data_IF_553800844759
#
_entry.id   IF_553800844759
#
_cell.length_a   1.000
_cell.length_b   1.000
_cell.length_c   1.000
_cell.angle_alpha   90.00
_cell.angle_beta   90.00
_cell.angle_gamma   90.00
#
_symmetry.space_group_name_H-M   'P 1'
#
loop_
_entity.id
_entity.type
_entity.pdbx_description
1 polymer ?
#
# COMPACT_ATOMS: atom_id res chain seq x y z
N UNK A 1 32.68 -21.47 -56.82
CA UNK A 1 31.34 -21.66 -56.27
C UNK A 1 31.91 -21.49 -54.99
N UNK A 2 32.24 -20.52 -53.75
CA UNK A 2 31.98 -19.77 -52.58
C UNK A 2 30.72 -20.05 -52.16
N UNK A 3 30.08 -20.83 -51.15
CA UNK A 3 29.42 -21.01 -50.16
C UNK A 3 29.87 -20.22 -48.62
N UNK A 4 29.27 -18.99 -49.16
CA UNK A 4 28.97 -18.06 -47.58
C UNK A 4 27.89 -18.81 -46.98
N UNK A 5 28.50 -19.16 -45.87
CA UNK A 5 27.60 -19.80 -44.24
C UNK A 5 27.37 -18.48 -43.44
N UNK A 6 26.31 -17.77 -43.85
CA UNK A 6 25.52 -16.91 -42.50
C UNK A 6 25.41 -17.35 -41.21
N UNK A 7 26.19 -17.57 -40.81
CA UNK A 7 26.03 -17.67 -39.06
C UNK A 7 24.47 -16.57 -38.50
N UNK A 8 23.74 -16.95 -38.14
CA UNK A 8 22.74 -16.36 -37.78
C UNK A 8 22.89 -16.72 -36.03
N UNK A 9 23.87 -15.80 -34.95
CA UNK A 9 23.68 -15.85 -34.42
C UNK A 9 22.47 -15.29 -33.47
N UNK A 10 21.46 -16.18 -33.15
CA UNK A 10 20.18 -15.61 -32.24
C UNK A 10 20.58 -15.55 -30.74
N UNK A 11 21.09 -13.89 -30.71
CA UNK A 11 20.95 -13.49 -29.37
C UNK A 11 19.76 -13.89 -28.41
N UNK A 12 19.31 -15.18 -28.17
CA UNK A 12 18.23 -14.77 -26.84
C UNK A 12 18.55 -13.82 -25.91
N UNK A 13 18.01 -12.69 -25.97
CA UNK A 13 17.50 -12.32 -24.61
C UNK A 13 17.20 -12.70 -23.93
N UNK A 14 17.81 -13.22 -22.66
CA UNK A 14 17.31 -13.89 -21.38
C UNK A 14 16.77 -12.78 -20.22
N UNK A 15 15.25 -13.04 -20.23
CA UNK A 15 14.59 -11.81 -19.98
C UNK A 15 14.93 -11.87 -18.64
N UNK A 16 15.90 -10.86 -18.18
CA UNK A 16 15.86 -10.82 -16.80
C UNK A 16 15.36 -11.02 -15.68
N UNK A 17 15.25 -12.04 -15.24
CA UNK A 17 13.99 -12.24 -14.09
C UNK A 17 13.97 -11.06 -12.75
N UNK A 18 12.96 -11.15 -12.32
CA UNK A 18 13.07 -9.97 -11.37
C UNK A 18 13.46 -10.21 -10.02
N UNK A 19 14.11 -9.40 -9.68
CA UNK A 19 15.48 -10.33 -8.44
C UNK A 19 13.88 -10.47 -7.35
N UNK A 20 13.82 -11.38 -6.76
CA UNK A 20 13.22 -11.37 -5.26
C UNK A 20 13.62 -10.83 -3.97
N UNK A 21 12.64 -10.13 -3.63
CA UNK A 21 13.16 -9.41 -2.33
C UNK A 21 14.02 -10.24 -1.40
N UNK A 22 14.01 -11.83 -1.31
CA UNK A 22 14.80 -12.75 -0.62
C UNK A 22 16.39 -12.15 -1.34
N UNK A 23 16.75 -12.29 -2.86
CA UNK A 23 17.75 -12.58 -3.40
C UNK A 23 18.56 -11.25 -3.03
N UNK A 24 17.88 -10.30 -2.65
CA UNK A 24 18.38 -8.54 -2.75
C UNK A 24 18.69 -8.21 -1.23
N UNK A 25 17.59 -8.66 -0.08
CA UNK A 25 18.02 -8.11 0.67
C UNK A 25 18.47 -9.02 1.70
N UNK A 26 18.80 -10.41 1.80
CA UNK A 26 19.27 -11.70 2.23
C UNK A 26 18.89 -12.15 2.94
N UNK A 27 16.93 -11.86 3.02
CA UNK A 27 16.31 -12.59 3.96
C UNK A 27 15.08 -12.29 3.42
N UNK A 28 14.00 -13.19 3.43
CA UNK A 28 12.48 -12.96 3.20
C UNK A 28 12.01 -11.79 4.16
N UNK A 29 11.11 -11.04 3.22
CA UNK A 29 10.52 -9.86 3.84
C UNK A 29 9.70 -11.25 5.04
N UNK A 30 9.15 -10.01 6.08
CA UNK A 30 8.37 -11.11 7.37
C UNK A 30 9.36 -11.92 8.16
N UNK A 31 10.71 -12.36 7.73
CA UNK A 31 11.40 -12.80 8.82
C UNK A 31 11.88 -12.16 10.18
N UNK A 32 11.56 -12.97 11.13
CA UNK A 32 11.89 -11.86 12.54
C UNK A 32 13.18 -11.32 12.87
N UNK A 33 13.18 -10.34 13.22
CA UNK A 33 14.45 -9.48 13.80
C UNK A 33 15.06 -9.49 12.60
N UNK A 34 14.17 -8.84 11.54
CA UNK A 34 15.02 -8.49 9.99
C UNK A 34 14.02 -6.98 9.15
N UNK A 35 14.68 -6.38 9.23
CA UNK A 35 14.31 -4.64 8.66
C UNK A 35 15.51 -4.49 7.53
N UNK A 36 14.73 -3.61 6.35
CA UNK A 36 15.66 -3.21 5.33
C UNK A 36 15.55 -2.03 5.51
N UNK A 37 16.63 -1.13 5.04
CA UNK A 37 16.71 0.19 5.04
C UNK A 37 16.12 0.83 3.56
N UNK A 38 15.55 2.43 4.00
CA UNK A 38 15.43 3.12 2.74
C UNK A 38 16.70 2.55 1.63
N UNK A 39 18.02 3.14 2.06
CA UNK A 39 19.02 2.80 1.16
C UNK A 39 18.92 1.41 -0.04
N UNK A 40 18.51 0.09 1.23
CA UNK A 40 18.37 -0.97 0.24
C UNK A 40 17.03 -1.22 -0.48
N UNK A 41 15.83 -0.33 0.16
CA UNK A 41 15.08 -0.16 -0.77
C UNK A 41 15.21 0.63 -2.28
N UNK A 42 15.42 1.24 -2.13
CA UNK A 42 15.78 2.73 -3.39
C UNK A 42 16.51 1.59 -4.38
N UNK A 43 17.72 0.64 -3.69
CA UNK A 43 18.47 0.19 -4.69
C UNK A 43 17.54 -0.83 -5.23
N UNK A 44 16.67 -2.19 -4.59
CA UNK A 44 15.70 -3.07 -5.18
C UNK A 44 14.84 -1.98 -6.07
N UNK A 45 14.65 -1.35 -6.04
CA UNK A 45 13.07 -0.45 -6.77
C UNK A 45 13.75 -0.33 -8.07
N UNK A 46 15.46 0.00 -8.32
CA UNK A 46 15.53 0.43 -9.61
C UNK A 46 16.40 -0.53 -10.29
N UNK A 47 16.41 -2.00 -9.31
CA UNK A 47 16.64 -3.26 -10.09
C UNK A 47 15.14 -4.11 -10.95
N UNK A 48 14.35 -3.74 -9.86
CA UNK A 48 12.83 -3.65 -10.46
C UNK A 48 12.42 -2.86 -11.74
N UNK A 49 12.66 -1.70 -11.51
CA UNK A 49 12.31 -0.96 -12.76
C UNK A 49 12.96 -1.58 -14.16
N UNK A 50 14.49 -1.73 -14.00
CA UNK A 50 15.43 -2.48 -15.25
C UNK A 50 15.12 -3.90 -15.36
N UNK A 51 14.61 -4.72 -14.79
CA UNK A 51 14.08 -6.13 -15.27
C UNK A 51 12.54 -6.57 -14.88
N UNK A 52 11.87 -5.10 -15.43
CA UNK A 52 10.01 -5.38 -15.86
C UNK A 52 9.59 -4.94 -16.69
N UNK A 53 8.97 -4.72 -17.61
CA UNK A 53 8.08 -4.03 -18.53
C UNK A 53 6.59 -3.63 -17.83
N UNK A 54 6.62 -3.92 -16.68
CA UNK A 54 4.82 -3.49 -15.88
C UNK A 54 4.83 -2.83 -15.07
N UNK A 55 6.30 -2.09 -15.23
CA UNK A 55 6.84 -1.39 -13.49
C UNK A 55 7.18 0.05 -14.35
N UNK A 56 7.29 1.11 -13.65
CA UNK A 56 7.75 2.15 -13.95
C UNK A 56 7.98 3.16 -12.54
N UNK A 57 9.18 3.28 -12.56
CA UNK A 57 9.97 4.16 -11.30
C UNK A 57 9.58 5.27 -11.67
N UNK A 58 9.03 6.55 -10.91
CA UNK A 58 8.89 7.90 -10.66
C UNK A 58 9.36 8.59 -9.38
N UNK A 59 10.21 9.30 -9.63
CA UNK A 59 10.61 10.35 -8.53
C UNK A 59 9.57 11.47 -8.52
N UNK A 60 8.64 11.50 -7.53
CA UNK A 60 7.43 12.25 -7.11
C UNK A 60 8.46 13.42 -6.44
N UNK A 61 9.62 13.73 -6.22
CA UNK A 61 9.98 14.89 -5.24
C UNK A 61 11.11 14.37 -4.87
N UNK A 62 11.42 15.57 -3.51
CA UNK A 62 12.57 15.47 -2.64
C UNK A 62 12.01 14.45 -0.91
N UNK A 63 12.65 14.26 -0.50
CA UNK A 63 12.27 14.35 1.36
C UNK A 63 12.88 15.56 2.26
N UNK A 64 12.49 15.44 3.20
CA UNK A 64 13.05 16.29 4.10
C UNK A 64 14.53 16.59 4.30
N UNK A 65 14.99 15.32 4.08
CA UNK A 65 16.32 14.95 4.20
C UNK A 65 17.16 14.75 2.92
N UNK A 66 16.59 15.18 2.04
CA UNK A 66 16.84 15.26 0.60
C UNK A 66 16.97 14.08 -0.36
N UNK A 67 16.62 12.70 -0.03
CA UNK A 67 16.68 11.45 -0.80
C UNK A 67 15.40 11.32 -1.69
N UNK A 68 15.29 10.79 -2.52
CA UNK A 68 14.24 10.85 -3.57
C UNK A 68 13.25 10.33 -3.13
N UNK A 69 12.18 10.72 -3.33
CA UNK A 69 10.57 10.49 -2.93
C UNK A 69 10.48 9.70 -4.11
N UNK A 70 9.61 8.26 -4.31
CA UNK A 70 9.42 7.70 -4.75
C UNK A 70 8.19 6.98 -5.29
N UNK A 71 7.57 6.51 -6.42
CA UNK A 71 6.29 5.92 -7.02
C UNK A 71 6.53 4.76 -7.73
N UNK A 72 6.35 3.69 -7.47
CA UNK A 72 6.55 2.85 -8.35
C UNK A 72 5.39 2.85 -9.03
N UNK A 73 5.03 2.79 -10.15
CA UNK A 73 3.37 2.37 -11.53
C UNK A 73 3.81 1.31 -11.73
N UNK A 74 2.57 0.27 -11.15
CA UNK A 74 2.61 -1.55 -11.78
C UNK A 74 1.16 -1.54 -12.40
N UNK A 75 1.13 -2.19 -13.90
CA UNK A 75 0.26 -2.57 -14.46
C UNK A 75 0.62 -3.27 -15.59
N UNK A 76 -0.36 -3.76 -16.50
CA UNK A 76 -0.02 -4.53 -17.87
C UNK A 76 1.18 -3.46 -18.79
N UNK A 77 2.01 -4.15 -19.17
CA UNK A 77 2.98 -4.04 -19.80
C UNK A 77 2.13 -2.76 -21.09
N UNK A 78 1.35 -3.26 -21.79
CA UNK A 78 0.40 -2.52 -22.34
C UNK A 78 -0.01 -1.29 -21.92
N UNK A 79 -1.06 -1.43 -20.43
CA UNK A 79 -1.19 -0.16 -19.95
C UNK A 79 0.34 1.08 -19.59
N UNK A 80 1.17 0.37 -19.25
CA UNK A 80 2.42 1.27 -18.62
C UNK A 80 2.90 1.71 -20.36
N UNK A 81 2.49 1.65 -21.34
CA UNK A 81 3.14 2.02 -22.23
C UNK A 81 1.69 3.18 -22.50
N UNK A 82 0.66 3.15 -21.82
CA UNK A 82 -0.11 4.05 -22.53
C UNK A 82 -0.88 4.90 -21.08
N UNK A 83 1.01 5.17 -19.75
CA UNK A 83 -0.04 5.73 -18.84
C UNK A 83 -0.58 7.28 -19.01
N UNK A 84 0.07 7.75 -19.38
CA UNK A 84 -0.52 9.05 -19.97
C UNK A 84 -1.86 9.51 -20.14
N UNK A 85 -2.60 8.41 -21.59
CA UNK A 85 -3.96 8.57 -21.60
C UNK A 85 -4.94 8.28 -20.52
N UNK A 86 -4.33 7.12 -19.20
CA UNK A 86 -5.11 6.83 -18.63
C UNK A 86 -5.06 7.71 -17.27
N UNK A 87 -3.72 8.28 -16.81
CA UNK A 87 -3.84 9.96 -16.27
C UNK A 87 -4.46 10.90 -16.80
N UNK A 88 -4.58 11.25 -17.82
CA UNK A 88 -5.34 11.83 -18.48
C UNK A 88 -7.06 11.59 -18.52
N UNK A 89 -7.79 10.34 -18.73
CA UNK A 89 -9.16 10.08 -18.49
C UNK A 89 -9.41 10.37 -16.94
N UNK A 90 -8.64 9.46 -15.92
CA UNK A 90 -8.90 10.26 -14.60
C UNK A 90 -8.88 11.80 -14.56
N UNK A 91 -8.18 12.43 -14.97
CA UNK A 91 -8.34 13.55 -14.65
C UNK A 91 -9.87 14.20 -15.42
N UNK A 92 -9.96 14.11 -16.44
CA UNK A 92 -11.23 14.51 -17.22
C UNK A 92 -12.37 13.82 -15.88
N UNK A 93 -12.32 12.84 -15.90
CA UNK A 93 -13.65 11.99 -14.75
C UNK A 93 -13.55 12.37 -13.68
N UNK A 94 -12.61 13.03 -12.79
CA UNK A 94 -12.41 13.46 -11.47
C UNK A 94 -12.73 15.33 -11.92
N UNK A 95 -12.68 15.69 -13.07
CA UNK A 95 -12.79 17.16 -12.56
C UNK A 95 -14.33 17.52 -13.48
N UNK A 96 -14.51 16.91 -14.43
CA UNK A 96 -15.83 16.92 -14.69
C UNK A 96 -16.32 17.81 -15.30
N UNK A 97 -15.50 18.60 -16.07
CA UNK A 97 -15.40 20.14 -16.80
C UNK A 97 -16.00 20.18 -18.21
N UNK A 98 -17.28 20.65 -18.49
CA UNK A 98 -17.84 20.63 -19.78
C UNK A 98 -17.79 19.40 -20.41
N UNK A 99 -18.13 17.74 -19.55
CA UNK A 99 -18.01 16.40 -19.96
C UNK A 99 -19.91 16.11 -19.60
N UNK A 100 -20.26 15.73 -20.79
CA UNK A 100 -21.27 14.94 -20.72
C UNK A 100 -21.61 13.87 -20.46
N UNK A 101 -22.46 13.09 -20.23
CA UNK A 101 -22.77 12.13 -19.32
C UNK A 101 -22.23 10.61 -20.32
N UNK A 102 -22.54 10.94 -21.31
CA UNK A 102 -22.30 9.93 -22.22
C UNK A 102 -20.92 9.82 -22.66
N UNK A 103 -20.40 11.06 -22.59
CA UNK A 103 -18.52 10.98 -22.60
C UNK A 103 -17.72 10.74 -21.49
N UNK A 104 -18.38 11.02 -19.96
CA UNK A 104 -17.62 10.50 -18.86
C UNK A 104 -18.19 8.86 -18.71
N UNK A 105 -19.44 8.17 -19.71
CA UNK A 105 -19.42 7.07 -19.34
C UNK A 105 -18.71 6.16 -20.63
N UNK A 106 -17.96 6.80 -21.60
CA UNK A 106 -16.87 6.31 -22.49
C UNK A 106 -15.80 6.48 -21.73
N UNK A 107 -15.16 7.23 -21.32
CA UNK A 107 -13.83 7.76 -20.71
C UNK A 107 -13.80 6.61 -19.68
N UNK A 108 -14.99 5.84 -18.92
CA UNK A 108 -14.99 5.22 -17.99
C UNK A 108 -14.85 3.87 -18.56
N UNK A 109 -15.62 3.61 -19.14
CA UNK A 109 -15.39 2.34 -19.99
C UNK A 109 -13.76 2.18 -21.06
N UNK A 110 -12.91 3.01 -21.36
CA UNK A 110 -12.19 3.15 -21.96
C UNK A 110 -10.70 3.36 -20.89
N UNK A 111 -11.24 3.64 -19.62
CA UNK A 111 -10.37 4.09 -18.44
C UNK A 111 -9.42 2.78 -17.98
N UNK A 112 -9.34 2.86 -16.92
CA UNK A 112 -8.65 1.60 -15.82
C UNK A 112 -8.42 2.77 -14.18
N UNK A 113 -8.70 1.44 -13.17
CA UNK A 113 -9.18 1.81 -12.20
C UNK A 113 -7.78 2.10 -11.65
N UNK A 114 -7.35 3.63 -11.02
CA UNK A 114 -6.27 4.45 -10.55
C UNK A 114 -6.15 4.22 -8.81
N UNK A 115 -5.54 2.95 -8.50
CA UNK A 115 -5.46 2.26 -6.97
C UNK A 115 -4.16 2.96 -6.53
N UNK A 116 -4.45 3.66 -5.35
CA UNK A 116 -2.70 3.95 -4.73
C UNK A 116 -2.84 3.09 -3.52
N UNK A 117 -1.82 2.85 -3.52
CA UNK A 117 -1.24 1.98 -2.26
C UNK A 117 0.17 2.48 -1.79
N UNK A 118 0.08 3.17 -0.33
CA UNK A 118 1.32 3.80 0.43
C UNK A 118 1.43 2.76 1.32
N UNK A 119 2.57 2.91 2.23
CA UNK A 119 3.60 2.13 3.43
C UNK A 119 4.28 3.22 3.88
N UNK A 120 4.65 2.95 5.57
CA UNK A 120 5.56 3.39 6.00
C UNK A 120 5.19 4.99 6.44
N UNK A 121 4.11 5.34 6.54
CA UNK A 121 3.56 7.06 6.56
C UNK A 121 4.27 7.05 8.20
N UNK A 122 3.76 6.11 9.08
CA UNK A 122 4.54 6.30 10.69
C UNK A 122 6.08 4.99 10.57
N UNK A 123 6.81 5.54 10.28
CA UNK A 123 8.01 4.80 9.99
C UNK A 123 8.49 3.05 11.14
N UNK A 124 7.67 3.84 12.21
CA UNK A 124 8.07 2.79 13.37
C UNK A 124 6.90 1.53 13.29
N UNK A 125 6.08 1.65 12.20
CA UNK A 125 4.56 0.35 11.50
C UNK A 125 5.79 -0.18 10.51
N UNK A 126 6.07 -0.83 11.01
CA UNK A 126 7.10 -1.13 10.08
C UNK A 126 6.32 -2.26 8.94
N UNK A 127 5.58 -2.94 9.40
CA UNK A 127 4.69 -3.94 8.18
C UNK A 127 4.45 -3.10 7.27
N UNK A 128 3.94 -1.58 7.41
CA UNK A 128 3.14 -0.98 6.27
C UNK A 128 4.56 -0.59 5.14
N UNK A 129 5.43 -0.49 5.21
CA UNK A 129 6.41 -0.52 3.95
C UNK A 129 6.86 -1.86 4.00
N UNK A 130 7.28 -2.89 4.66
CA UNK A 130 7.67 -4.49 4.50
C UNK A 130 6.55 -5.21 3.50
N UNK A 131 5.35 -5.10 3.66
CA UNK A 131 4.18 -5.61 3.56
C UNK A 131 4.02 -5.01 2.02
N UNK A 132 4.17 -3.65 1.56
CA UNK A 132 4.93 -3.09 0.15
C UNK A 132 5.29 -3.66 -0.46
N UNK A 133 6.44 -3.68 0.03
CA UNK A 133 8.08 -4.66 -0.70
C UNK A 133 7.31 -6.01 -1.73
N UNK A 134 6.64 -6.84 -0.55
CA UNK A 134 6.63 -8.12 -0.75
C UNK A 134 5.06 -8.14 -1.98
N UNK A 135 4.27 -7.01 -1.72
CA UNK A 135 3.32 -6.99 -2.55
C UNK A 135 3.47 -7.13 -3.67
N UNK A 136 4.17 -5.72 -3.67
CA UNK A 136 4.58 -5.24 -5.42
C UNK A 136 5.26 -6.35 -6.13
N UNK A 137 6.36 -6.68 -5.12
CA UNK A 137 7.19 -8.15 -6.03
C UNK A 137 6.19 -9.06 -6.55
N UNK A 138 4.80 -9.51 -5.59
CA UNK A 138 4.06 -10.79 -6.24
C UNK A 138 3.41 -10.29 -7.00
N UNK A 139 2.47 -8.95 -7.18
CA UNK A 139 1.73 -8.57 -8.18
C UNK A 139 2.29 -8.36 -9.86
N UNK A 140 3.63 -7.99 -9.69
CA UNK A 140 4.76 -8.05 -10.84
C UNK A 140 5.21 -9.44 -11.37
N UNK A 141 5.24 -10.66 -10.39
CA UNK A 141 5.77 -11.66 -10.99
C UNK A 141 5.02 -12.48 -10.90
N UNK A 142 3.60 -12.99 -10.33
CA UNK A 142 2.90 -14.10 -10.31
C UNK A 142 2.18 -13.92 -11.73
N UNK A 143 1.44 -15.00 -12.33
CA UNK A 143 0.75 -15.78 -12.99
C UNK A 143 -0.20 -16.13 -13.04
N UNK A 144 -0.82 -16.54 -12.15
CA UNK A 144 -2.31 -16.36 -11.74
C UNK A 144 -3.67 -15.90 -12.40
N UNK A 145 -4.39 -16.24 -12.37
CA UNK A 145 -6.13 -15.53 -13.58
C UNK A 145 -6.30 -13.78 -12.89
N UNK A 146 -6.01 -14.42 -11.53
CA UNK A 146 -6.45 -13.22 -11.01
C UNK A 146 -5.33 -11.78 -10.70
N UNK A 147 -4.21 -12.07 -10.55
CA UNK A 147 -2.74 -11.68 -10.82
C UNK A 147 -2.90 -10.58 -12.53
N UNK A 148 -3.26 -11.67 -13.27
CA UNK A 148 -3.20 -10.68 -14.64
C UNK A 148 -4.70 -9.93 -14.51
N UNK A 149 -5.63 -10.29 -14.37
CA UNK A 149 -7.14 -9.24 -14.56
C UNK A 149 -6.79 -7.85 -13.67
N UNK A 150 -5.88 -7.94 -12.30
CA UNK A 150 -5.69 -7.28 -11.82
C UNK A 150 -4.76 -5.88 -12.47
N UNK A 151 -3.35 -6.81 -13.47
CA UNK A 151 -2.94 -5.58 -13.92
C UNK A 151 -3.18 -5.06 -15.34
N UNK A 152 -4.47 -5.95 -15.70
CA UNK A 152 -5.01 -5.44 -17.04
C UNK A 152 -5.79 -4.13 -16.89
N UNK A 153 -6.25 -4.90 -15.81
CA UNK A 153 -7.37 -3.17 -15.37
C UNK A 153 -7.40 -2.34 -14.15
N UNK A 154 -6.04 -2.43 -13.71
CA UNK A 154 -5.44 -1.19 -12.72
C UNK A 154 -4.62 -0.55 -13.39
N UNK A 155 -4.15 0.25 -12.96
CA UNK A 155 -3.10 1.26 -12.52
C UNK A 155 -2.80 1.48 -11.20
N UNK A 156 -1.40 0.38 -10.48
CA UNK A 156 -1.22 0.94 -9.37
C UNK A 156 -0.28 1.59 -8.89
N UNK A 157 -0.36 2.71 -8.13
CA UNK A 157 0.42 3.47 -8.08
C UNK A 157 0.73 2.91 -6.07
N UNK A 158 1.96 2.59 -6.24
CA UNK A 158 2.95 1.90 -4.85
C UNK A 158 3.74 3.32 -4.55
N UNK A 159 3.27 4.16 -3.66
CA UNK A 159 3.92 4.82 -2.59
C UNK A 159 4.68 4.55 -1.57
N UNK A 160 6.13 5.25 -1.39
CA UNK A 160 7.01 4.80 -0.11
C UNK A 160 6.57 6.03 0.38
N UNK A 161 5.51 6.18 2.00
CA UNK A 161 5.25 6.90 2.35
C UNK A 161 6.02 7.92 3.15
N UNK A 162 7.13 7.62 3.66
CA UNK A 162 8.34 8.08 4.64
C UNK A 162 9.30 7.21 4.26
N UNK A 163 10.61 7.68 3.21
CA UNK A 163 11.52 7.31 3.23
C UNK A 163 12.89 7.69 4.62
N UNK A 164 13.11 8.58 4.80
CA UNK A 164 13.65 9.61 5.90
C UNK A 164 13.55 8.72 7.11
N UNK A 165 12.21 8.16 7.46
CA UNK A 165 11.48 7.56 8.75
C UNK A 165 11.92 6.09 8.60
N UNK A 166 11.87 5.44 7.00
CA UNK A 166 12.71 4.00 7.17
C UNK A 166 13.90 3.58 7.70
N UNK A 167 14.58 4.94 6.80
CA UNK A 167 15.80 4.71 6.77
C UNK A 167 16.53 4.86 8.44
N UNK A 168 15.85 5.64 8.97
CA UNK A 168 16.23 5.78 10.65
C UNK A 168 15.93 4.67 11.25
N UNK A 169 14.58 4.31 10.86
CA UNK A 169 13.73 3.51 12.40
C UNK A 169 14.39 2.02 11.96
N UNK A 170 15.17 1.04 10.26
CA UNK A 170 15.43 0.52 10.40
C UNK A 170 17.16 0.22 10.90
N UNK A 171 17.58 1.47 10.71
CA UNK A 171 19.46 1.28 11.01
C UNK A 171 19.18 1.10 12.41
N UNK A 172 18.35 2.04 13.29
CA UNK A 172 17.97 2.14 14.71
C UNK A 172 17.90 0.20 15.12
N UNK A 173 16.86 -0.31 14.63
CA UNK A 173 16.76 -1.80 14.91
C UNK A 173 17.64 -2.45 14.66
N UNK A 174 18.21 -1.98 13.82
CA UNK A 174 19.21 -3.31 13.50
C UNK A 174 20.51 -2.81 14.09
N UNK A 175 21.12 -1.81 14.65
CA UNK A 175 21.93 -1.78 15.45
C UNK A 175 22.46 -2.92 16.34
N UNK A 176 21.64 -3.36 16.82
CA UNK A 176 21.58 -4.20 17.43
C UNK A 176 22.45 -5.79 17.12
N UNK A 177 23.24 -5.99 17.67
CA UNK A 177 23.34 -7.46 17.47
C UNK A 177 23.16 -8.52 17.98
N UNK A 178 22.47 -8.37 19.34
CA UNK A 178 21.74 -9.21 19.77
C UNK A 178 19.96 -8.95 19.09
N UNK A 179 19.82 -9.84 18.80
CA UNK A 179 18.26 -9.92 18.47
C UNK A 179 17.32 -9.48 19.69
N UNK A 180 17.69 -10.01 20.63
CA UNK A 180 16.62 -9.81 21.75
C UNK A 180 16.51 -8.31 21.98
N UNK A 181 17.53 -7.77 22.12
CA UNK A 181 17.70 -6.20 22.35
C UNK A 181 17.23 -5.14 21.37
N UNK A 182 16.92 -5.85 19.76
CA UNK A 182 16.34 -4.86 19.13
C UNK A 182 15.01 -4.28 19.50
N UNK A 183 14.82 -3.26 19.22
CA UNK A 183 14.03 -2.43 19.02
C UNK A 183 13.86 -0.98 18.86
N UNK A 184 12.20 -0.96 18.46
CA UNK A 184 11.87 0.47 17.01
C UNK A 184 11.63 1.55 18.20
N UNK A 185 11.31 1.33 19.49
CA UNK A 185 11.46 2.03 20.63
C UNK A 185 12.73 3.27 20.53
N UNK A 186 12.11 4.54 21.14
CA UNK A 186 13.61 4.93 21.76
C UNK A 186 14.35 5.71 20.67
N UNK A 187 13.74 6.00 19.84
CA UNK A 187 14.36 6.32 18.67
C UNK A 187 15.17 8.14 18.86
N UNK A 188 16.53 8.39 18.63
CA UNK A 188 17.16 9.12 18.88
C UNK A 188 16.80 10.79 18.32
N UNK A 189 15.61 10.45 17.39
CA UNK A 189 15.47 11.83 17.11
C UNK A 189 13.56 11.61 16.46
N UNK A 190 12.76 12.45 15.93
CA UNK A 190 11.49 11.66 14.95
C UNK A 190 12.17 11.43 13.94
N UNK A 191 11.21 10.34 13.55
CA UNK A 191 11.43 9.38 12.43
C UNK A 191 10.66 10.78 10.81
N UNK A 192 10.57 11.77 11.46
CA UNK A 192 9.67 12.83 10.86
C UNK A 192 10.12 14.37 11.12
N UNK A 193 10.30 15.16 9.96
CA UNK A 193 10.91 16.40 10.14
C UNK A 193 9.58 17.02 11.25
N UNK A 194 10.27 17.90 12.32
CA UNK A 194 9.28 18.58 13.43
C UNK A 194 8.24 19.68 13.05
N UNK A 195 7.36 19.73 12.90
CA UNK A 195 6.13 20.35 12.22
C UNK A 195 5.08 21.03 13.13
N UNK A 196 5.11 20.35 14.33
CA UNK A 196 4.16 20.30 15.50
C UNK A 196 2.82 19.60 15.86
N UNK A 197 2.85 18.38 14.64
CA UNK A 197 1.58 17.82 14.55
C UNK A 197 2.55 16.09 13.94
N UNK A 198 1.84 15.40 14.23
CA UNK A 198 2.01 13.77 13.18
C UNK A 198 1.99 13.96 11.55
N UNK A 199 3.08 13.67 11.43
CA UNK A 199 2.65 13.06 9.64
C UNK A 199 1.32 12.92 9.48
N UNK A 200 0.71 11.87 9.66
CA UNK A 200 -0.92 11.69 9.26
C UNK A 200 -1.58 12.67 10.27
N UNK A 201 -1.61 13.74 9.86
CA UNK A 201 -2.15 14.85 10.39
C UNK A 201 -2.18 16.64 9.46
N UNK A 202 -0.80 16.04 8.24
CA UNK A 202 -0.53 17.13 7.44
C UNK A 202 -0.86 17.35 5.92
N UNK A 203 -2.09 16.43 5.40
CA UNK A 203 -2.38 16.37 4.35
C UNK A 203 -3.55 17.50 4.16
N UNK A 204 -3.99 18.75 5.07
CA UNK A 204 -4.74 19.75 4.55
C UNK A 204 -3.86 21.08 5.03
N UNK A 205 -2.51 21.07 5.50
CA UNK A 205 -1.92 21.77 5.96
C UNK A 205 -1.11 21.50 4.64
N UNK A 206 -0.05 20.38 4.58
CA UNK A 206 0.88 20.04 3.80
C UNK A 206 2.18 20.91 3.88
N UNK A 207 2.77 20.64 4.86
CA UNK A 207 4.09 21.35 5.72
C UNK A 207 5.41 20.76 5.84
N UNK A 208 4.96 19.14 5.54
CA UNK A 208 6.53 18.53 4.94
C UNK A 208 6.53 18.43 3.11
N UNK A 209 7.53 18.08 2.89
CA UNK A 209 7.71 17.65 1.41
C UNK A 209 7.06 16.44 1.35
N UNK A 210 7.21 15.28 1.76
CA UNK A 210 6.50 14.26 1.50
C UNK A 210 5.12 14.55 1.32
N UNK A 211 4.14 15.37 2.39
CA UNK A 211 2.80 15.32 1.93
C UNK A 211 2.24 16.12 0.44
N UNK A 212 3.30 17.09 0.57
CA UNK A 212 3.23 18.15 -0.10
C UNK A 212 3.54 17.57 -2.24
N UNK A 213 4.76 16.06 -2.08
CA UNK A 213 4.96 15.11 -2.68
C UNK A 213 3.25 14.37 -3.30
N UNK A 214 3.16 13.58 -2.33
CA UNK A 214 1.89 12.66 -2.23
C UNK A 214 0.73 13.52 -2.98
N UNK A 215 0.24 14.44 -1.99
CA UNK A 215 -0.92 15.33 -2.08
C UNK A 215 -1.14 16.19 -3.53
N UNK A 216 0.22 16.18 -4.31
CA UNK A 216 0.15 16.63 -5.84
C UNK A 216 0.03 15.54 -6.69
N UNK A 217 0.01 14.17 -6.08
CA UNK A 217 0.15 12.89 -6.94
C UNK A 217 -1.34 12.40 -6.70
N UNK A 218 -1.76 12.85 -5.98
CA UNK A 218 -3.18 12.08 -5.52
C UNK A 218 -4.62 13.22 -6.06
N UNK A 219 -4.00 14.78 -5.74
CA UNK A 219 -4.96 15.64 -6.16
C UNK A 219 -5.20 16.05 -7.38
N UNK A 220 -3.49 16.24 -7.85
CA UNK A 220 -3.43 17.01 -9.49
C UNK A 220 -3.15 16.14 -9.99
N UNK A 221 -2.23 15.10 -10.33
CA UNK A 221 -1.60 14.13 -11.25
C UNK A 221 -2.18 13.38 -11.90
N UNK A 222 -2.71 12.57 -10.43
CA UNK A 222 -3.49 10.93 -10.57
C UNK A 222 -4.71 10.76 -10.55
N UNK A 223 -5.27 11.65 -9.16
CA UNK A 223 -6.83 11.92 -8.81
C UNK A 223 -7.61 9.90 -9.15
N UNK A 224 -6.76 9.43 -7.64
CA UNK A 224 -6.60 8.06 -7.94
C UNK A 224 -8.39 7.46 -7.28
N UNK A 225 -9.06 6.50 -8.06
CA UNK A 225 -10.53 5.93 -7.34
C UNK A 225 -10.40 5.38 -6.06
N UNK A 226 -9.57 4.68 -5.73
CA UNK A 226 -9.33 4.21 -4.48
C UNK A 226 -8.01 4.79 -3.77
N UNK A 227 -7.30 5.18 -2.51
CA UNK A 227 -6.40 5.20 -1.50
C UNK A 227 -6.35 3.91 -0.54
N UNK A 228 -5.14 3.58 -0.41
CA UNK A 228 -5.40 2.39 0.87
C UNK A 228 -3.87 2.67 1.25
N UNK A 229 -3.97 3.18 2.92
CA UNK A 229 -3.08 3.61 3.83
C UNK A 229 -3.08 2.53 4.75
N UNK A 230 -1.67 2.13 4.84
CA UNK A 230 -1.33 0.70 6.10
C UNK A 230 -0.91 1.71 7.52
N UNK A 231 -1.28 1.49 8.18
CA UNK A 231 -1.08 1.56 9.58
C UNK A 231 -0.56 0.47 10.29
N UNK A 232 -0.18 0.42 11.77
CA UNK A 232 0.12 -0.76 12.12
C UNK A 232 -0.20 -0.52 14.00
N UNK A 233 -1.36 -0.51 14.22
CA UNK A 233 -2.04 -0.54 15.62
C UNK A 233 -2.89 -1.17 16.10
N UNK A 234 -3.41 -2.42 15.48
CA UNK A 234 -4.41 -3.44 15.74
C UNK A 234 -4.94 -3.45 17.03
N UNK A 235 -6.05 -3.34 17.12
CA UNK A 235 -6.90 -3.71 18.54
C UNK A 235 -6.43 -4.79 19.45
N UNK A 236 -6.18 -5.21 20.63
CA UNK A 236 -5.72 -6.23 21.46
C UNK A 236 -6.76 -7.10 21.10
N UNK A 237 -6.53 -8.88 20.63
CA UNK A 237 -7.40 -9.33 20.48
C UNK A 237 -7.91 -9.86 19.43
N UNK A 238 -6.95 -8.82 18.50
CA UNK A 238 -7.58 -9.10 16.82
C UNK A 238 -6.19 -8.82 16.28
N UNK A 239 -6.49 -9.18 15.07
CA UNK A 239 -5.50 -9.16 13.96
C UNK A 239 -5.53 -7.60 13.18
N UNK A 240 -6.37 -7.22 12.61
CA UNK A 240 -6.32 -6.27 11.72
C UNK A 240 -7.83 -5.63 12.11
N UNK A 241 -7.49 -3.88 12.18
CA UNK A 241 -9.21 -2.86 11.93
C UNK A 241 -9.38 -2.33 10.61
N UNK A 242 -10.45 -2.22 10.04
CA UNK A 242 -10.70 -1.83 8.73
C UNK A 242 -11.93 -1.16 8.50
N UNK A 243 -12.23 -1.10 6.73
CA UNK A 243 -13.44 -0.97 6.82
C UNK A 243 -14.77 -1.91 7.03
N UNK A 244 -15.60 -1.69 7.16
CA UNK A 244 -16.75 -0.67 7.46
C UNK A 244 -16.47 0.04 8.73
N UNK A 245 -16.20 0.82 8.64
CA UNK A 245 -15.85 1.85 9.70
C UNK A 245 -17.19 2.53 10.86
N UNK A 246 -16.65 2.84 11.58
CA UNK A 246 -17.94 3.48 12.67
C UNK A 246 -18.56 5.31 12.61
N UNK A 247 -19.27 5.19 12.85
CA UNK A 247 -20.22 6.42 12.80
C UNK A 247 -19.21 7.56 13.52
N UNK A 248 -19.42 9.08 13.91
CA UNK A 248 -19.92 9.66 12.99
C UNK A 248 -18.59 9.82 11.52
N UNK A 249 -19.31 9.83 10.72
CA UNK A 249 -18.79 10.45 8.76
C UNK A 249 -19.29 11.95 9.12
N UNK A 250 -18.17 12.72 8.43
CA UNK A 250 -18.59 13.47 8.09
C UNK A 250 -19.82 13.54 7.12
N UNK A 251 -20.60 14.85 7.75
CA UNK A 251 -21.80 15.03 6.53
C UNK A 251 -22.00 15.44 5.32
N UNK A 252 -20.64 16.24 5.17
CA UNK A 252 -20.49 16.43 3.70
C UNK A 252 -20.38 15.45 2.54
N UNK A 253 -19.70 14.44 3.09
CA UNK A 253 -19.56 13.05 2.40
C UNK A 253 -20.61 12.58 1.46
N UNK A 254 -20.61 12.31 -0.23
CA UNK A 254 -21.03 11.33 -0.67
C UNK A 254 -21.73 10.57 -0.39
N UNK A 255 -23.08 9.88 -0.40
CA UNK A 255 -23.64 8.55 -0.01
C UNK A 255 -23.17 7.17 -0.58
N UNK A 256 -22.10 7.75 -1.74
CA UNK A 256 -21.79 6.49 -2.45
C UNK A 256 -20.18 6.43 -1.88
N UNK A 257 -19.92 7.76 -1.38
CA UNK A 257 -18.27 6.82 -0.73
C UNK A 257 -18.50 6.18 0.28
N UNK A 258 -19.15 6.47 1.56
CA UNK A 258 -19.83 5.67 2.61
C UNK A 258 -20.07 4.39 1.75
N UNK A 259 -20.82 4.56 0.89
CA UNK A 259 -21.12 2.63 0.53
C UNK A 259 -20.03 1.90 -0.17
N UNK A 260 -19.64 3.12 -0.82
CA UNK A 260 -18.01 2.15 -1.54
C UNK A 260 -17.28 1.96 -0.24
N UNK A 261 -16.96 2.53 1.00
CA UNK A 261 -16.36 1.84 2.17
C UNK A 261 -16.82 0.85 2.27
N UNK A 262 -18.11 0.97 2.49
CA UNK A 262 -18.45 -0.67 3.36
C UNK A 262 -18.32 -1.71 2.36
N UNK A 263 -18.62 -1.62 1.33
CA UNK A 263 -18.66 -2.47 -0.15
C UNK A 263 -17.02 -2.92 -0.33
N UNK A 264 -15.93 -2.28 0.05
CA UNK A 264 -14.62 -2.54 -0.08
C UNK A 264 -14.12 -3.26 1.26
N UNK A 265 -14.72 -2.48 2.51
CA UNK A 265 -14.59 -3.48 3.62
C UNK A 265 -15.24 -5.34 3.62
N UNK A 266 -16.30 -5.11 3.41
CA UNK A 266 -17.15 -6.66 2.49
C UNK A 266 -16.15 -7.55 2.11
N UNK A 267 -15.80 -6.72 0.84
CA UNK A 267 -14.26 -7.34 0.24
C UNK A 267 -13.21 -8.06 0.62
N UNK A 268 -12.49 -7.24 1.52
CA UNK A 268 -11.57 -7.45 2.33
C UNK A 268 -12.16 -8.37 3.51
N UNK A 269 -13.12 -8.13 3.83
CA UNK A 269 -13.66 -9.34 5.23
C UNK A 269 -13.73 -10.73 4.62
N UNK A 270 -14.32 -10.80 3.53
CA UNK A 270 -14.15 -11.67 2.95
C UNK A 270 -13.34 -12.81 2.44
N UNK A 271 -12.54 -12.24 1.59
CA UNK A 271 -11.41 -12.35 0.89
C UNK A 271 -10.18 -13.24 2.40
N UNK A 272 -10.06 -12.31 3.70
CA UNK A 272 -9.33 -13.07 5.02
C UNK A 272 -10.42 -14.75 4.96
N UNK A 273 -11.62 -14.52 5.52
CA UNK A 273 -12.40 -15.53 5.84
C UNK A 273 -12.23 -16.57 4.83
N UNK A 274 -12.05 -16.36 3.88
CA UNK A 274 -11.86 -17.28 2.63
C UNK A 274 -10.80 -17.94 2.08
N UNK A 275 -9.42 -17.33 3.23
CA UNK A 275 -8.37 -17.99 3.30
C UNK A 275 -8.28 -17.99 4.67
N UNK A 276 -8.81 -18.40 5.58
CA UNK A 276 -8.89 -19.11 6.71
C UNK A 276 -8.38 -17.96 7.49
N UNK A 277 -8.20 -16.77 7.56
CA UNK A 277 -7.30 -15.64 8.42
C UNK A 277 -8.45 -15.13 9.32
N UNK A 278 -8.58 -15.57 10.42
CA UNK A 278 -9.72 -14.76 11.35
C UNK A 278 -8.93 -13.55 12.00
N UNK A 279 -9.85 -12.46 12.79
CA UNK A 279 -9.58 -11.72 13.14
C UNK A 279 -9.34 -10.39 12.38
N UNK A 280 -9.84 -9.66 11.47
CA UNK A 280 -10.67 -9.08 11.09
C UNK A 280 -11.78 -7.98 11.55
N UNK A 281 -11.72 -7.18 12.14
CA UNK A 281 -12.39 -6.14 12.77
C UNK A 281 -12.87 -5.03 12.43
N UNK A 282 -13.99 -4.55 12.12
CA UNK A 282 -14.99 -3.66 11.54
C UNK A 282 -15.99 -2.84 12.64
N UNK A 283 -16.13 -1.33 12.31
CA UNK A 283 -17.02 -0.79 12.57
C UNK A 283 -16.30 -0.29 14.11
N UNK A 284 -17.09 -0.85 15.16
CA UNK A 284 -16.12 -0.39 16.40
C UNK A 284 -15.58 -0.91 16.90
N UNK A 285 -14.76 -1.51 16.31
CA UNK A 285 -13.27 -2.53 16.63
C UNK A 285 -11.73 -1.25 16.33
N UNK A 286 -12.04 -0.09 16.12
CA UNK A 286 -11.07 0.81 16.33
C UNK A 286 -11.47 1.87 16.85
N UNK A 287 -11.24 2.74 16.95
CA UNK A 287 -10.89 4.27 17.65
C UNK A 287 -10.88 5.90 16.55
N UNK A 288 -10.10 5.35 15.56
CA UNK A 288 -9.62 6.52 14.88
C UNK A 288 -10.88 7.02 14.08
N UNK A 289 -10.91 8.27 13.79
CA UNK A 289 -12.56 9.07 13.06
C UNK A 289 -12.40 9.17 11.83
N UNK A 290 -13.53 9.52 11.00
CA UNK A 290 -13.99 9.62 9.99
C UNK A 290 -14.44 10.15 9.69
N UNK A 291 -14.48 11.01 10.52
CA UNK A 291 -14.85 12.88 10.44
C UNK A 291 -13.73 14.24 9.90
N UNK A 292 -12.57 13.87 10.51
CA UNK A 292 -11.61 14.83 10.73
C UNK A 292 -10.86 15.05 8.83
N UNK A 293 -10.47 16.48 8.32
CA UNK A 293 -10.51 16.51 7.16
C UNK A 293 -8.54 16.13 6.76
N UNK A 294 -7.65 16.05 7.89
CA UNK A 294 -5.84 16.47 8.05
C UNK A 294 -5.53 14.62 7.76
N UNK A 295 -5.87 14.14 7.73
CA UNK A 295 -4.95 12.56 7.83
C UNK A 295 -5.25 12.60 6.48
N UNK A 296 -4.04 11.69 5.75
CA UNK A 296 -4.29 10.94 4.69
C UNK A 296 -5.25 10.72 3.80
N UNK A 297 -5.99 9.39 4.65
CA UNK A 297 -7.35 9.12 3.85
C UNK A 297 -8.05 9.71 4.09
N UNK A 298 -8.41 10.27 5.28
CA UNK A 298 -9.92 11.34 5.04
C UNK A 298 -9.60 12.74 4.54
N UNK A 299 -9.05 13.48 4.17
CA UNK A 299 -8.45 13.96 3.24
C UNK A 299 -8.95 13.67 1.81
N UNK A 300 -8.74 12.36 1.51
CA UNK A 300 -9.13 11.60 -0.05
C UNK A 300 -11.10 11.60 0.38
N UNK A 301 -11.36 11.50 1.48
CA UNK A 301 -13.05 11.62 1.08
C UNK A 301 -13.73 12.93 0.79
N UNK A 302 -12.87 14.16 0.95
CA UNK A 302 -13.22 15.62 0.57
C UNK A 302 -13.29 15.43 -1.39
N UNK A 303 -12.55 14.76 -1.50
CA UNK A 303 -12.17 14.74 -3.26
C UNK A 303 -12.76 13.19 -3.84
N UNK A 304 -13.77 12.95 -3.24
CA UNK A 304 -14.16 11.84 -3.42
C UNK A 304 -13.51 10.25 -3.76
N UNK A 305 -12.93 10.27 -3.27
CA UNK A 305 -11.69 9.18 -3.33
C UNK A 305 -11.96 8.09 -2.23
N UNK A 306 -11.92 6.96 -2.45
CA UNK A 306 -12.58 6.43 -1.21
C UNK A 306 -10.76 5.60 -0.47
N UNK A 307 -11.00 6.26 0.47
CA UNK A 307 -9.60 6.02 0.93
C UNK A 307 -9.57 5.43 2.35
N UNK A 308 -9.35 4.44 2.44
CA UNK A 308 -8.71 3.10 2.95
C UNK A 308 -7.58 3.17 3.91
N UNK A 309 -7.86 3.02 5.47
CA UNK A 309 -6.92 2.61 6.39
C UNK A 309 -6.99 1.36 7.07
N UNK A 310 -6.07 0.53 7.44
CA UNK A 310 -5.95 -0.70 8.19
C UNK A 310 -5.21 -0.55 9.18
N UNK A 311 -5.80 -0.64 10.34
CA UNK A 311 -4.57 -1.17 11.69
C UNK A 311 -4.26 -2.48 11.80
N UNK A 312 -3.19 -2.97 11.71
CA UNK A 312 -2.48 -4.39 11.47
C UNK A 312 -2.17 -4.41 12.87
N UNK A 313 -2.11 -5.66 13.66
CA UNK A 313 -0.64 -6.22 14.85
C UNK A 313 0.74 -6.34 13.91
N UNK A 314 1.47 -6.10 14.62
CA UNK A 314 2.93 -6.84 14.33
C UNK A 314 4.00 -5.98 14.56
N UNK A 315 5.43 -7.10 14.90
CA UNK A 315 6.59 -6.51 14.97
C UNK A 315 7.58 -7.30 14.37
N UNK A 316 8.91 -6.97 13.96
CA UNK A 316 9.59 -7.83 14.18
C UNK A 316 10.13 -8.52 15.15
N UNK A 317 9.91 -8.29 15.90
CA UNK A 317 10.00 -9.01 17.01
C UNK A 317 8.98 -10.30 17.55
N UNK A 318 8.66 -11.34 17.55
CA UNK A 318 7.65 -12.18 17.97
C UNK A 318 6.87 -11.81 18.90
N UNK A 319 5.48 -11.74 18.61
CA UNK A 319 4.69 -11.27 20.08
C UNK A 319 3.93 -12.40 19.95
N UNK A 320 2.92 -12.16 21.52
CA UNK A 320 1.51 -12.85 21.30
C UNK A 320 0.41 -12.15 21.34
N UNK A 321 -0.47 -12.31 20.00
CA UNK A 321 -1.94 -12.16 20.62
C UNK A 321 -2.72 -12.38 22.14
N UNK A 322 -2.94 -11.09 22.77
CA UNK A 322 -3.43 -11.60 24.15
C UNK A 322 -5.09 -11.79 24.13
N UNK A 323 -5.08 -12.11 25.21
CA UNK A 323 -6.29 -12.88 25.62
C UNK A 323 -7.12 -11.66 25.73
N UNK A 324 -8.08 -11.29 24.96
CA UNK A 324 -9.39 -10.85 25.21
C UNK A 324 -10.70 -10.89 24.94
N UNK A 325 -11.65 -11.97 25.68
CA UNK A 325 -12.84 -12.55 25.90
C UNK A 325 -13.93 -12.33 24.97
N UNK A 326 -14.12 -11.24 25.44
CA UNK A 326 -15.25 -10.30 24.89
C UNK A 326 -14.83 -10.35 23.19
N UNK A 327 -13.35 -10.32 22.75
CA UNK A 327 -13.41 -10.81 21.04
C UNK A 327 -13.29 -12.06 20.91
N UNK A 328 -13.68 -12.72 22.11
CA UNK A 328 -13.58 -14.39 21.59
C UNK A 328 -15.21 -15.18 20.84
N UNK A 329 -16.13 -14.09 21.09
CA UNK A 329 -17.43 -14.06 20.88
C UNK A 329 -17.60 -13.23 19.39
N UNK A 330 -18.06 -14.21 18.57
CA UNK A 330 -18.47 -13.56 16.81
C UNK A 330 -19.48 -12.43 17.12
N UNK A 331 -19.43 -11.37 16.19
CA UNK A 331 -20.08 -10.83 16.25
C UNK A 331 -20.54 -9.88 14.61
N UNK A 332 -21.13 -9.05 14.34
CA UNK A 332 -21.19 -8.62 12.90
C UNK A 332 -19.77 -7.38 12.72
N UNK A 333 -18.92 -6.98 13.95
CA UNK A 333 -18.07 -6.26 13.94
C UNK A 333 -17.01 -7.01 13.32
N UNK A 334 -16.51 -8.36 14.27
CA UNK A 334 -15.68 -9.53 14.23
C UNK A 334 -16.48 -10.92 14.05
N UNK A 335 -17.01 -11.02 12.75
CA UNK A 335 -17.46 -12.23 12.44
C UNK A 335 -16.37 -13.52 12.57
N UNK A 336 -15.27 -13.49 12.29
CA UNK A 336 -14.31 -14.71 12.48
C UNK A 336 -13.34 -13.95 13.40
N UNK A 337 -13.30 -14.39 14.76
CA UNK A 337 -12.61 -14.05 15.65
C UNK A 337 -11.12 -15.10 15.66
N UNK A 338 -10.16 -14.20 16.22
CA UNK A 338 -8.58 -15.22 16.73
C UNK A 338 -8.52 -15.92 18.10
N UNK A 339 -7.96 -16.91 18.20
CA UNK A 339 -8.16 -17.38 19.53
C UNK A 339 -6.50 -16.43 20.09
N UNK A 340 -6.15 -16.54 21.02
CA UNK A 340 -4.61 -16.08 21.91
C UNK A 340 -3.58 -17.08 21.10
N UNK A 341 -2.87 -16.43 20.59
CA UNK A 341 -1.75 -17.10 20.12
C UNK A 341 -0.54 -16.75 19.39
N UNK A 342 0.80 -16.80 19.42
CA UNK A 342 2.43 -16.78 19.03
C UNK A 342 1.76 -15.67 17.61
N UNK A 343 2.35 -14.42 17.61
CA UNK A 343 2.31 -14.02 16.36
C UNK A 343 3.83 -13.18 15.97
N UNK A 344 4.09 -13.84 14.73
CA UNK A 344 5.03 -13.36 13.90
C UNK A 344 5.15 -12.24 12.86
N UNK A 345 6.41 -11.80 12.24
CA UNK A 345 6.44 -10.57 11.87
C UNK A 345 5.53 -10.76 10.29
N UNK A 346 5.91 -12.29 9.66
CA UNK A 346 5.21 -13.10 8.55
C UNK A 346 3.84 -12.99 8.72
N UNK A 347 3.32 -13.59 9.39
CA UNK A 347 1.96 -13.18 9.81
C UNK A 347 0.94 -12.13 9.68
N UNK A 348 1.75 -10.69 9.54
CA UNK A 348 1.06 -9.99 9.24
C UNK A 348 1.17 -9.24 7.80
N UNK A 349 2.58 -9.43 7.35
CA UNK A 349 2.55 -9.46 5.64
C UNK A 349 1.89 -10.02 5.08
N UNK A 350 2.03 -11.38 5.58
CA UNK A 350 0.77 -12.62 4.33
C UNK A 350 -0.92 -11.73 4.93
N UNK A 351 -1.37 -11.74 5.86
CA UNK A 351 -2.52 -10.60 6.41
C UNK A 351 -2.60 -9.62 4.99
N UNK A 352 -1.51 -8.71 5.11
CA UNK A 352 -1.44 -7.12 4.61
C UNK A 352 -1.57 -7.49 2.81
N UNK A 353 -0.80 -8.33 2.63
CA UNK A 353 -0.70 -8.97 1.17
C UNK A 353 -2.68 -9.22 0.71
N UNK A 354 -2.87 -10.39 1.63
CA UNK A 354 -4.19 -10.47 0.80
C UNK A 354 -5.26 -9.53 0.95
N UNK A 355 -5.10 -8.46 1.99
CA UNK A 355 -5.85 -7.32 1.81
C UNK A 355 -5.64 -6.53 0.71
N UNK A 356 -4.15 -6.24 -0.07
CA UNK A 356 -3.91 -5.64 -1.41
C UNK A 356 -4.82 -6.12 -2.38
N UNK A 357 -4.75 -7.57 -2.08
CA UNK A 357 -5.07 -8.77 -3.35
C UNK A 357 -6.97 -8.14 -3.21
N UNK A 358 -7.50 -8.41 -2.20
CA UNK A 358 -8.69 -7.67 -1.68
C UNK A 358 -9.36 -6.54 -2.29
N UNK A 359 -8.41 -5.45 -2.27
CA UNK A 359 -8.63 -3.98 -2.61
C UNK A 359 -8.31 -3.93 -4.51
N UNK A 360 -7.44 -4.73 -4.71
CA UNK A 360 -6.91 -4.34 -5.79
C UNK A 360 -7.83 -5.40 -6.93
N UNK A 361 -8.55 -6.31 -6.72
CA UNK A 361 -9.30 -7.22 -7.26
C UNK A 361 -11.07 -6.61 -7.22
N UNK A 362 -11.24 -5.79 -6.24
CA UNK A 362 -12.51 -5.08 -6.34
C UNK A 362 -12.24 -4.07 -7.13
N UNK A 363 -10.91 -3.27 -7.56
CA UNK A 363 -11.08 -1.99 -8.33
C UNK A 363 -10.79 -2.39 -9.73
N UNK A 364 -10.28 -4.15 -9.61
CA UNK A 364 -10.47 -4.57 -11.37
C UNK A 364 -11.88 -5.17 -11.99
N UNK A 365 -12.92 -5.34 -11.29
CA UNK A 365 -13.92 -5.59 -11.73
C UNK A 365 -15.14 -4.17 -12.44
#
# INVERSE_FOLDING_TARGET
SLLSIVLLLSVQLIAQSVPSPKSHFGFNIGDNYKLTTFTATEAYLKKVEASSNKVKLVTIGKTEEGRNHYMMVVSSPENIKQLQKYKSISQKLARAEGLSDEDAKQLADDGKAVVWIDGGLHATEVVGIHQWIETMYQIITRQDEETKNILKNTIILFVHANPDGQELVSNWYMRNTDTLKRSTAALPRLYQKYIGHDNNRDFFMMNMSESKNMSRQQYIEWMPQILYNHHQTGPAGTVVAGPPYRDPFNYVYSPLLITSLDAMGAAMSSRLNAEQKPGYTMKGGSVYSTWWNGGLRTTAYYHNIVGILTEIIGSPTPMNIPLVPQRLIPNSGLPFPIAPQKWYFKNSIDYSISLNYAVLNYAAR
#
